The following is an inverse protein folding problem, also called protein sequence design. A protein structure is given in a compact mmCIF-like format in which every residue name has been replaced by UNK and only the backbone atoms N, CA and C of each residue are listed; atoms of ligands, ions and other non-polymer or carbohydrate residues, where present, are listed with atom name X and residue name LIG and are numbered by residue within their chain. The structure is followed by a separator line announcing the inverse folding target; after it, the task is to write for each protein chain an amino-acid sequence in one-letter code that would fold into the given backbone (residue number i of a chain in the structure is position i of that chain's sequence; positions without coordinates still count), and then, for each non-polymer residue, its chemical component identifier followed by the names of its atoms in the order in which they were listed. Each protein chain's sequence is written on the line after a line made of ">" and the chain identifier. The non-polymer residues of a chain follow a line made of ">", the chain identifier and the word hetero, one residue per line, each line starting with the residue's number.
data_IF_256595604990
#
_entry.id   IF_256595604990
#
_cell.length_a   1.000
_cell.length_b   1.000
_cell.length_c   1.000
_cell.angle_alpha   90.00
_cell.angle_beta   90.00
_cell.angle_gamma   90.00
#
_symmetry.space_group_name_H-M   'P 1'
#
loop_
_entity.id
_entity.type
_entity.pdbx_description
1 polymer ?
#
# COMPACT_ATOMS: atom_id res chain seq x y z
N UNK A 1 1.55 -13.97 11.00
CA UNK A 1 0.85 -12.32 10.42
C UNK A 1 1.87 -12.19 9.27
N UNK A 2 0.62 -11.88 8.19
CA UNK A 2 0.96 -11.70 6.59
C UNK A 2 0.79 -10.22 6.57
N UNK A 3 1.51 -9.87 5.96
CA UNK A 3 1.91 -8.29 5.87
C UNK A 3 2.19 -8.13 4.40
N UNK A 4 1.18 -7.62 3.96
CA UNK A 4 0.84 -6.81 2.33
C UNK A 4 2.05 -5.68 2.19
N UNK A 5 3.01 -5.43 1.78
CA UNK A 5 4.08 -4.62 1.36
C UNK A 5 3.83 -3.67 0.12
N UNK A 6 2.99 -2.76 0.11
CA UNK A 6 2.59 -2.34 -0.94
C UNK A 6 3.32 -1.00 -1.15
N UNK A 7 4.06 -0.46 -2.63
CA UNK A 7 4.54 0.16 -3.21
C UNK A 7 4.27 0.36 -4.53
N UNK A 8 5.20 1.38 -5.41
CA UNK A 8 4.97 1.54 -6.74
C UNK A 8 4.09 2.79 -7.22
N UNK A 9 2.98 2.97 -7.16
CA UNK A 9 1.92 3.73 -7.74
C UNK A 9 2.43 4.34 -8.96
N UNK A 10 1.79 5.69 -8.62
CA UNK A 10 1.65 6.53 -10.29
C UNK A 10 2.41 7.86 -10.75
N UNK A 11 3.32 8.17 -9.24
CA UNK A 11 3.54 9.70 -9.49
C UNK A 11 4.97 9.21 -9.82
N UNK A 12 5.46 10.50 -10.08
CA UNK A 12 6.92 10.52 -10.46
C UNK A 12 8.26 9.89 -9.25
N UNK A 13 7.64 9.54 -7.87
CA UNK A 13 8.24 9.38 -7.05
C UNK A 13 8.55 7.77 -6.77
N UNK A 14 7.29 6.99 -8.21
CA UNK A 14 7.49 5.68 -8.36
C UNK A 14 9.07 5.31 -7.81
N UNK A 15 10.03 5.03 -8.33
CA UNK A 15 11.42 4.43 -8.26
C UNK A 15 11.75 4.70 -6.78
N UNK A 16 11.23 5.81 -5.79
CA UNK A 16 11.65 5.74 -4.25
C UNK A 16 10.80 5.13 -3.52
N UNK A 17 9.21 5.10 -4.36
CA UNK A 17 8.61 4.12 -3.72
C UNK A 17 9.15 2.75 -3.29
N UNK A 18 9.45 2.10 -4.71
CA UNK A 18 9.80 0.84 -4.92
C UNK A 18 11.07 0.31 -4.00
N UNK A 19 12.09 1.37 -3.97
CA UNK A 19 13.49 1.20 -3.17
C UNK A 19 13.42 1.33 -1.73
N UNK A 20 12.15 2.51 -1.39
CA UNK A 20 11.65 2.32 0.61
C UNK A 20 11.20 0.69 0.81
N UNK A 21 10.44 0.75 -0.49
CA UNK A 21 9.90 -1.05 -0.26
C UNK A 21 10.62 -2.10 0.09
N UNK A 22 11.20 -2.08 -0.89
CA UNK A 22 12.66 -3.21 -0.93
C UNK A 22 13.59 -2.97 0.52
N UNK A 23 13.80 -1.92 1.05
CA UNK A 23 14.63 -1.37 2.09
C UNK A 23 13.56 -1.92 3.27
N UNK A 24 12.19 -1.90 3.30
CA UNK A 24 11.55 -2.11 4.70
C UNK A 24 11.46 -3.25 4.54
N UNK A 25 11.11 -4.46 3.98
CA UNK A 25 11.24 -5.66 3.55
C UNK A 25 12.10 -6.63 4.84
N UNK A 26 13.49 -6.33 4.81
CA UNK A 26 14.70 -6.30 5.46
C UNK A 26 14.24 -6.63 6.74
N UNK A 27 13.67 -5.47 7.25
CA UNK A 27 13.40 -5.36 8.89
C UNK A 27 12.05 -6.07 9.09
N UNK A 28 11.01 -6.10 8.27
CA UNK A 28 9.38 -6.61 8.59
C UNK A 28 10.24 -7.99 8.80
N UNK A 29 11.01 -8.47 7.77
CA UNK A 29 11.80 -10.03 8.32
C UNK A 29 12.73 -10.44 9.23
N UNK A 30 12.96 -10.05 9.82
CA UNK A 30 13.69 -9.97 11.31
C UNK A 30 12.89 -9.85 12.17
N UNK A 31 11.68 -9.28 12.15
CA UNK A 31 10.59 -9.98 13.45
C UNK A 31 9.76 -10.97 13.02
N UNK A 32 10.40 -11.70 12.01
CA UNK A 32 9.44 -13.24 11.93
C UNK A 32 8.04 -12.98 11.53
N UNK A 33 8.24 -12.08 10.87
CA UNK A 33 6.21 -11.64 10.10
C UNK A 33 6.74 -12.24 8.51
N UNK A 34 5.87 -12.61 8.15
CA UNK A 34 5.63 -12.74 6.82
C UNK A 34 5.06 -11.87 5.57
N UNK A 35 6.25 -11.33 4.89
CA UNK A 35 6.13 -10.65 3.73
C UNK A 35 6.04 -10.77 2.68
N UNK A 36 5.03 -10.25 1.81
CA UNK A 36 4.40 -10.53 0.18
C UNK A 36 4.70 -8.85 -0.34
N UNK A 37 5.84 -8.53 -0.98
CA UNK A 37 5.66 -7.53 -1.96
C UNK A 37 4.98 -7.63 -2.63
N UNK A 38 4.07 -6.70 -2.57
CA UNK A 38 2.67 -5.60 -3.76
C UNK A 38 3.26 -4.97 -4.66
N UNK A 39 3.48 -4.98 -5.55
CA UNK A 39 3.72 -3.66 -6.72
C UNK A 39 2.57 -3.46 -7.26
N UNK A 40 2.48 -2.02 -7.31
CA UNK A 40 1.08 -1.27 -7.94
C UNK A 40 1.61 -0.52 -8.80
N UNK A 41 1.16 -0.70 -10.33
CA UNK A 41 1.23 0.72 -11.32
C UNK A 41 0.00 0.57 -12.02
N UNK A 42 -1.31 1.86 -11.80
CA UNK A 42 -2.71 1.68 -12.45
C UNK A 42 -2.93 0.85 -12.03
N UNK A 43 -3.70 -0.03 -13.39
CA UNK A 43 -4.66 -1.14 -12.70
C UNK A 43 -3.44 -2.53 -12.48
N UNK A 44 -2.50 -2.56 -12.69
CA UNK A 44 -1.73 -3.62 -12.61
C UNK A 44 -0.96 -3.85 -11.21
N UNK A 45 -2.03 -5.04 -10.62
CA UNK A 45 -1.23 -5.08 -8.85
C UNK A 45 -0.38 -6.70 -9.02
N UNK A 46 0.36 -6.82 -8.91
CA UNK A 46 1.47 -7.57 -8.58
C UNK A 46 1.75 -7.98 -7.72
N UNK A 47 1.84 -9.29 -7.33
CA UNK A 47 2.88 -10.13 -6.61
C UNK A 47 4.17 -9.77 -6.55
N UNK A 48 4.86 -9.56 -6.48
CA UNK A 48 6.62 -9.47 -7.29
C UNK A 48 7.50 -10.17 -6.14
N UNK A 49 7.20 -10.29 -4.85
CA UNK A 49 8.18 -11.37 -3.99
C UNK A 49 7.75 -11.33 -2.98
N UNK A 50 7.85 -12.98 -2.06
CA UNK A 50 7.57 -13.13 -0.89
C UNK A 50 9.18 -13.57 0.07
N UNK A 51 8.70 -13.09 0.88
CA UNK A 51 9.82 -12.90 2.30
C UNK A 51 11.13 -12.60 1.52
N UNK A 52 11.27 -11.70 0.59
CA UNK A 52 12.45 -11.00 0.50
C UNK A 52 12.90 -11.86 -0.82
N UNK A 53 12.07 -12.88 -1.44
CA UNK A 53 12.63 -13.87 -2.52
C UNK A 53 11.83 -13.25 -3.55
N UNK A 54 12.53 -12.44 -4.57
CA UNK A 54 11.44 -11.99 -6.17
C UNK A 54 10.93 -13.80 -6.55
N UNK A 55 10.05 -13.36 -7.14
CA UNK A 55 8.90 -13.99 -7.24
C UNK A 55 8.52 -14.16 -9.31
N UNK A 56 8.20 -14.75 -9.83
CA UNK A 56 7.93 -14.45 -11.47
C UNK A 56 6.00 -14.02 -11.05
N UNK A 57 5.98 -12.84 -11.05
CA UNK A 57 4.80 -11.93 -11.27
C UNK A 57 3.38 -12.30 -10.96
N UNK A 58 3.00 -12.60 -10.15
CA UNK A 58 1.47 -12.74 -10.46
C UNK A 58 0.55 -11.51 -9.75
N UNK A 59 -0.89 -11.74 -9.93
CA UNK A 59 -1.72 -11.30 -9.54
C UNK A 59 -2.52 -11.20 -8.38
N UNK A 60 -2.79 -10.07 -8.23
CA UNK A 60 -3.55 -9.64 -7.16
C UNK A 60 -5.33 -9.93 -6.99
N UNK A 61 -5.43 -10.79 -6.16
CA UNK A 61 -7.18 -10.60 -6.40
C UNK A 61 -7.95 -9.39 -5.69
N UNK A 62 -8.20 -8.62 -6.47
CA UNK A 62 -9.03 -7.27 -6.40
C UNK A 62 -9.92 -7.10 -5.38
N UNK A 63 -10.66 -8.24 -5.73
CA UNK A 63 -12.28 -8.45 -4.75
C UNK A 63 -11.86 -9.09 -3.87
N UNK A 64 -11.02 -9.00 -3.07
CA UNK A 64 -10.99 -9.54 -1.46
C UNK A 64 -9.64 -9.43 -1.20
N UNK A 65 -8.79 -8.63 -1.88
CA UNK A 65 -6.76 -7.99 -1.66
C UNK A 65 -6.38 -8.83 -1.35
N UNK A 66 -6.62 -10.39 -2.16
CA UNK A 66 -5.35 -11.59 -2.25
C UNK A 66 -4.91 -11.88 -2.71
N UNK A 67 -4.15 -12.66 -2.71
CA UNK A 67 -3.13 -13.80 -3.77
C UNK A 67 -3.04 -15.06 -3.59
N UNK A 68 -2.71 -15.34 -4.66
CA UNK A 68 -2.21 -17.11 -4.47
C UNK A 68 -0.92 -17.31 -4.38
N UNK A 69 -0.65 -18.10 -3.08
CA UNK A 69 0.96 -18.15 -3.08
C UNK A 69 1.02 -19.88 -2.81
N UNK A 70 1.55 -20.89 -3.32
CA UNK A 70 2.22 -21.93 -3.07
C UNK A 70 0.90 -22.93 -3.29
N UNK A 71 -0.42 -22.64 -3.76
CA UNK A 71 -1.54 -23.41 -4.12
C UNK A 71 -2.19 -22.86 -2.78
N UNK A 72 -2.21 -21.97 -2.12
CA UNK A 72 -3.39 -21.37 -1.12
C UNK A 72 -3.38 -19.83 -1.09
N UNK A 73 -4.65 -19.50 -0.90
CA UNK A 73 -5.04 -18.10 -0.98
C UNK A 73 -4.57 -17.46 0.14
N UNK A 74 -3.82 -16.61 0.32
CA UNK A 74 -3.19 -15.48 1.15
C UNK A 74 -4.11 -13.94 1.70
N UNK A 75 -4.61 -14.53 2.84
CA UNK A 75 -5.16 -13.18 3.26
C UNK A 75 -4.27 -12.42 3.93
N UNK A 76 -3.84 -10.99 4.19
CA UNK A 76 -3.45 -10.08 4.70
C UNK A 76 -4.08 -10.03 6.08
N UNK A 77 -3.41 -9.35 7.19
CA UNK A 77 -3.47 -9.26 8.51
C UNK A 77 -3.05 -7.76 8.42
N UNK A 78 -2.32 -7.04 7.73
CA UNK A 78 -1.79 -5.77 7.37
C UNK A 78 -1.54 -5.34 6.04
N UNK A 79 -1.75 -4.40 5.55
CA UNK A 79 -1.00 -3.49 4.43
C UNK A 79 -0.44 -2.41 4.85
N UNK A 80 1.05 -2.49 4.51
CA UNK A 80 2.17 -1.45 4.80
C UNK A 80 2.20 -0.82 3.48
N UNK A 81 1.91 0.35 3.66
CA UNK A 81 1.83 1.75 2.49
C UNK A 81 3.09 2.19 2.25
N UNK A 82 4.17 1.98 1.48
CA UNK A 82 5.04 2.46 1.19
C UNK A 82 5.02 3.20 -0.52
N UNK A 83 3.60 3.60 -0.84
CA UNK A 83 3.31 4.47 -1.98
C UNK A 83 3.65 5.76 -1.67
N UNK A 84 4.51 6.63 -2.80
CA UNK A 84 4.30 7.92 -3.17
C UNK A 84 3.24 8.71 -3.90
N UNK A 85 2.64 9.17 -3.87
CA UNK A 85 1.67 10.17 -4.47
C UNK A 85 0.84 9.32 -4.84
N UNK A 86 -0.04 9.23 -5.41
CA UNK A 86 -1.55 8.66 -6.33
C UNK A 86 -1.16 6.65 -6.95
N UNK A 87 -1.76 6.03 -5.93
CA UNK A 87 -2.98 6.18 -5.18
C UNK A 87 -2.86 5.87 -3.85
N UNK A 88 -1.42 6.38 -3.34
CA UNK A 88 -1.49 5.76 -1.35
C UNK A 88 -1.82 7.12 -0.89
N UNK A 89 -1.18 8.40 -1.06
CA UNK A 89 -1.18 9.17 -0.42
C UNK A 89 -2.85 10.25 -0.79
N UNK A 90 -2.91 10.10 -1.90
CA UNK A 90 -4.43 10.39 -2.13
C UNK A 90 -5.87 10.22 -1.89
N UNK A 91 -5.56 8.99 -0.83
CA UNK A 91 -6.92 8.09 -0.26
C UNK A 91 -7.33 7.54 -0.88
N UNK A 92 -7.25 7.27 -2.22
CA UNK A 92 -8.04 6.44 -3.25
C UNK A 92 -7.21 4.65 -2.76
N UNK A 93 -6.13 4.20 -2.83
CA UNK A 93 -5.64 2.74 -2.19
C UNK A 93 -6.35 2.63 -0.59
N UNK A 94 -6.34 3.36 0.16
CA UNK A 94 -6.50 3.90 1.41
C UNK A 94 -8.35 3.47 1.61
N UNK A 95 -8.88 4.09 0.80
CA UNK A 95 -10.63 4.22 0.78
C UNK A 95 -11.16 2.37 0.35
N UNK A 96 -10.05 2.16 -0.40
CA UNK A 96 -10.21 0.50 -0.81
C UNK A 96 -9.96 -0.65 0.15
N UNK A 97 -8.62 -0.15 0.84
CA UNK A 97 -8.40 -1.45 2.25
C UNK A 97 -9.50 -0.86 3.00
N UNK A 98 -10.25 0.07 3.13
CA UNK A 98 -11.06 0.33 4.10
C UNK A 98 -12.79 -0.09 3.85
N UNK A 99 -12.69 -0.03 2.25
CA UNK A 99 -13.86 -1.17 2.50
C UNK A 99 -13.96 -2.75 2.11
N UNK A 100 -12.53 -2.93 2.15
CA UNK A 100 -12.37 -4.51 2.04
C UNK A 100 -12.42 -5.08 3.67
N UNK A 101 -11.85 -3.71 4.90
CA UNK A 101 -11.91 -4.21 5.90
C UNK A 101 -10.36 -4.75 6.39
N UNK A 102 -9.33 -4.05 5.52
CA UNK A 102 -8.42 -4.46 5.90
C UNK A 102 -7.12 -3.60 6.69
N UNK A 103 -6.92 -4.03 7.71
CA UNK A 103 -5.34 -2.94 8.42
C UNK A 103 -4.77 -2.41 7.66
N UNK A 104 -4.45 -1.28 8.13
CA UNK A 104 -3.03 -0.70 6.69
C UNK A 104 -2.44 0.83 7.90
N UNK A 105 -1.28 1.08 7.49
CA UNK A 105 -0.56 1.86 8.15
C UNK A 105 -0.51 3.56 7.56
N UNK A 106 -1.79 3.95 6.33
CA UNK A 106 -2.04 4.91 6.40
C UNK A 106 -2.95 5.61 7.20
N UNK A 107 -3.06 6.78 7.38
CA UNK A 107 -4.40 7.56 7.71
C UNK A 107 -5.68 7.11 7.61
N UNK A 108 -6.37 7.69 7.95
CA UNK A 108 -8.42 7.72 7.32
C UNK A 108 -8.42 8.31 5.86
N UNK A 109 -9.21 7.45 5.55
CA UNK A 109 -9.65 8.00 4.04
C UNK A 109 -9.44 9.30 3.70
N UNK A 110 -10.48 9.45 4.65
CA UNK A 110 -10.95 11.43 4.56
C UNK A 110 -9.64 11.97 4.94
N UNK A 111 -9.17 11.76 5.50
CA UNK A 111 -7.94 13.05 5.98
C UNK A 111 -6.83 12.52 4.98
N UNK A 112 -6.42 11.71 4.23
CA UNK A 112 -5.43 11.65 3.31
C UNK A 112 -5.77 12.32 2.10
N UNK A 113 -7.11 12.31 1.56
CA UNK A 113 -7.83 13.09 0.83
C UNK A 113 -8.14 14.57 0.98
N UNK A 114 -8.10 15.10 1.96
CA UNK A 114 -8.38 16.24 2.61
C UNK A 114 -6.73 17.08 2.77
N UNK A 115 -6.08 16.49 3.14
CA UNK A 115 -4.41 16.51 3.21
C UNK A 115 -4.12 16.45 1.60
N UNK A 116 -3.90 16.15 0.78
CA UNK A 116 -3.54 15.54 -0.37
C UNK A 116 -3.68 17.10 -1.52
N UNK A 117 -5.18 17.36 -1.21
CA UNK A 117 -5.18 19.10 -1.63
C UNK A 117 -5.16 19.88 -1.05
N UNK A 118 -3.93 20.19 -0.96
CA UNK A 118 -3.20 21.68 -0.86
C UNK A 118 -4.73 23.13 0.14
N UNK A 119 -5.02 23.17 -1.59
CA UNK A 119 -6.42 24.08 -1.33
C UNK A 119 -7.38 23.81 -0.33
N UNK A 120 -7.73 22.53 -0.60
CA UNK A 120 -8.87 22.44 0.34
C UNK A 120 -8.12 21.91 2.09
N UNK A 121 -7.32 21.46 1.95
CA UNK A 121 -6.48 21.49 3.37
C UNK A 121 -6.22 22.84 3.53
N UNK A 122 -5.87 23.76 3.02
CA UNK A 122 -5.45 25.07 3.35
C UNK A 122 -6.81 25.94 4.10
N UNK A 123 -7.92 25.89 2.86
CA UNK A 123 -9.49 26.29 3.63
C UNK A 123 -9.90 26.13 4.68
N UNK A 124 -9.55 24.61 4.73
CA UNK A 124 -10.05 23.68 6.15
C UNK A 124 -9.19 24.25 7.27
N UNK A 125 -8.39 24.37 7.41
CA UNK A 125 -7.62 25.09 8.83
C UNK A 125 -7.82 26.20 8.62
N UNK A 126 -7.89 27.22 7.85
CA UNK A 126 -8.28 28.56 7.75
C UNK A 126 -9.75 29.14 8.39
N UNK A 127 -10.41 28.22 8.37
CA UNK A 127 -11.70 27.82 8.56
C UNK A 127 -11.93 27.70 10.24
N UNK A 128 -10.89 26.86 10.91
CA UNK A 128 -10.81 26.28 12.01
C UNK A 128 -9.92 27.33 12.79
N UNK A 129 -9.55 27.99 12.33
CA UNK A 129 -8.56 29.12 12.86
C UNK A 129 -6.88 29.28 12.82
N UNK A 130 -6.42 28.32 12.11
CA UNK A 130 -5.09 27.92 11.95
C UNK A 130 -4.71 28.72 10.91
#
# INVERSE_FOLDING_TARGET
>A
MNIALVYGGNSSEREISVLSGKNIAGYILKEGRNVFEIDIYQTRWKLVAVNGIEIQPSEVDKNGFTVMWEGERIVFDLALIMIHGTPGEDGLFISYLEMMGIPHTGCPARVALLTFDKYACKCFLRRAGI
#
